data_IF_178908909519
#
_entry.id   IF_178908909519
#
_cell.length_a   1.000
_cell.length_b   1.000
_cell.length_c   1.000
_cell.angle_alpha   90.00
_cell.angle_beta   90.00
_cell.angle_gamma   90.00
#
_symmetry.space_group_name_H-M   'P 1'
#
loop_
_entity.id
_entity.type
_entity.pdbx_description
1 polymer ?
#
# COMPACT_ATOMS: atom_id res chain seq x y z
N UNK A 1 -0.55 10.00 13.62
CA UNK A 1 -0.55 11.43 13.04
C UNK A 1 -0.71 11.55 11.45
N UNK A 2 -1.40 11.97 10.94
CA UNK A 2 -2.02 11.93 9.40
C UNK A 2 -1.31 13.19 9.11
N UNK A 3 -0.29 13.32 8.19
CA UNK A 3 0.09 13.80 7.45
C UNK A 3 -1.11 15.25 6.95
N UNK A 4 -1.17 16.19 7.45
CA UNK A 4 -1.78 17.25 6.96
C UNK A 4 -1.43 17.62 5.50
N UNK A 5 -2.65 17.25 4.64
CA UNK A 5 -2.16 18.43 3.03
C UNK A 5 -2.13 19.46 3.41
N UNK A 6 -1.36 20.38 2.36
CA UNK A 6 -1.40 21.94 2.58
C UNK A 6 -1.51 21.99 1.62
N UNK A 7 -2.00 23.27 0.67
CA UNK A 7 -2.51 23.80 -0.36
C UNK A 7 -2.06 25.29 -0.46
N UNK A 8 -1.34 25.90 -1.71
CA UNK A 8 -1.32 27.41 -1.51
C UNK A 8 -1.94 27.61 -1.80
N UNK A 9 -2.48 29.22 -1.57
CA UNK A 9 -3.41 29.93 -2.15
C UNK A 9 -3.34 30.09 -3.73
N UNK A 10 -2.68 30.08 -4.47
CA UNK A 10 -2.58 30.37 -6.33
C UNK A 10 -3.38 29.02 -6.34
N UNK A 11 -2.91 28.09 -5.68
CA UNK A 11 -3.42 26.74 -5.82
C UNK A 11 -5.23 26.42 -6.20
N UNK A 12 -5.38 27.60 -4.72
CA UNK A 12 -6.96 27.40 -4.60
C UNK A 12 -7.78 28.44 -5.50
N UNK A 13 -7.14 29.29 -5.88
CA UNK A 13 -7.29 30.06 -6.99
C UNK A 13 -7.93 29.58 -8.16
N UNK A 14 -6.52 29.13 -8.49
CA UNK A 14 -7.08 27.83 -9.95
C UNK A 14 -7.64 27.03 -10.18
N UNK A 15 -8.45 26.62 -8.62
CA UNK A 15 -9.35 25.16 -8.53
C UNK A 15 -10.80 26.15 -8.82
N UNK A 16 -11.12 27.46 -8.15
CA UNK A 16 -12.07 28.25 -8.60
C UNK A 16 -12.42 28.71 -9.99
N UNK A 17 -11.74 28.45 -10.66
CA UNK A 17 -11.60 28.51 -12.45
C UNK A 17 -11.93 27.44 -13.28
N UNK A 18 -11.51 26.26 -12.35
CA UNK A 18 -11.93 25.13 -13.29
C UNK A 18 -13.66 24.93 -13.92
N UNK A 19 -13.51 24.32 -14.99
CA UNK A 19 -14.57 23.94 -15.32
C UNK A 19 -15.38 22.77 -15.28
N UNK A 20 -16.64 22.83 -15.35
CA UNK A 20 -17.47 21.46 -14.82
C UNK A 20 -16.71 20.63 -15.48
N UNK A 21 -16.19 19.93 -16.58
CA UNK A 21 -15.63 18.61 -17.02
C UNK A 21 -13.95 18.36 -16.25
N UNK A 22 -13.73 19.35 -15.83
CA UNK A 22 -12.44 19.39 -15.28
C UNK A 22 -12.70 18.71 -13.86
N UNK A 23 -13.89 19.22 -13.14
CA UNK A 23 -14.07 18.93 -11.94
C UNK A 23 -14.57 17.59 -11.88
N UNK A 24 -15.56 16.94 -12.84
CA UNK A 24 -16.03 15.45 -12.74
C UNK A 24 -14.62 14.92 -13.14
N UNK A 25 -13.89 15.14 -14.27
CA UNK A 25 -12.66 14.19 -14.51
C UNK A 25 -11.70 14.62 -13.13
N UNK A 26 -11.31 15.27 -12.11
CA UNK A 26 -10.71 14.93 -10.94
C UNK A 26 -11.53 14.05 -10.45
N UNK A 27 -13.31 13.99 -10.18
CA UNK A 27 -13.70 13.43 -8.96
C UNK A 27 -13.30 11.79 -9.48
N UNK A 28 -13.89 11.39 -10.88
CA UNK A 28 -13.63 10.49 -11.62
C UNK A 28 -12.12 9.86 -11.08
N UNK A 29 -10.66 10.66 -11.59
CA UNK A 29 -9.86 10.40 -10.89
C UNK A 29 -9.72 9.80 -9.59
N UNK A 30 -9.89 10.64 -8.88
CA UNK A 30 -9.52 10.74 -7.25
C UNK A 30 -10.54 9.79 -7.02
N UNK A 31 -12.08 9.05 -7.42
CA UNK A 31 -12.63 7.89 -7.11
C UNK A 31 -11.72 6.50 -7.56
N UNK A 32 -11.19 6.14 -8.77
CA UNK A 32 -10.43 4.93 -9.26
C UNK A 32 -9.17 4.75 -8.14
N UNK A 33 -8.26 6.18 -7.80
CA UNK A 33 -7.30 6.08 -7.03
C UNK A 33 -7.46 5.57 -5.40
N UNK A 34 -8.78 5.80 -5.30
CA UNK A 34 -9.23 5.36 -4.05
C UNK A 34 -10.00 4.11 -3.54
N UNK A 35 -10.53 3.59 -4.99
CA UNK A 35 -11.77 2.43 -5.35
C UNK A 35 -10.54 1.29 -5.06
N UNK A 36 -9.33 0.85 -5.13
CA UNK A 36 -8.54 0.27 -4.53
C UNK A 36 -8.72 -0.19 -3.13
N UNK A 37 -10.01 -0.81 -2.56
CA UNK A 37 -9.68 -1.00 -1.28
C UNK A 37 -8.70 -2.12 -1.15
N UNK A 38 -7.82 -1.95 -0.04
CA UNK A 38 -6.92 -3.47 -0.13
C UNK A 38 -7.27 -4.30 0.31
N UNK A 39 -7.03 -5.43 -0.17
CA UNK A 39 -7.54 -6.90 0.40
C UNK A 39 -7.76 -7.33 1.92
N UNK A 40 -8.52 -7.72 2.59
CA UNK A 40 -8.76 -7.80 3.94
C UNK A 40 -7.53 -8.87 4.17
N UNK A 41 -6.60 -8.59 5.28
CA UNK A 41 -5.49 -9.18 5.70
C UNK A 41 -6.41 -9.89 6.78
N UNK A 42 -5.88 -11.55 6.86
CA UNK A 42 -6.32 -12.36 7.77
C UNK A 42 -5.42 -12.96 8.60
N UNK A 43 -5.43 -12.54 9.94
CA UNK A 43 -4.21 -13.20 10.55
C UNK A 43 -4.40 -14.92 10.34
N UNK A 44 -3.13 -15.46 10.38
CA UNK A 44 -3.46 -16.94 10.13
C UNK A 44 -1.85 -17.48 11.58
N UNK A 45 -2.56 -18.40 12.20
CA UNK A 45 -1.47 -18.91 13.14
C UNK A 45 -0.84 -20.22 12.52
N UNK A 46 0.05 -19.91 13.20
CA UNK A 46 0.69 -21.71 12.56
C UNK A 46 2.41 -21.89 13.36
N UNK A 47 2.46 -22.56 14.11
CA UNK A 47 3.44 -23.24 14.78
C UNK A 47 4.81 -23.39 13.75
N UNK A 48 6.04 -23.03 13.89
CA UNK A 48 7.62 -22.67 13.01
C UNK A 48 8.63 -23.20 13.93
N UNK A 49 9.47 -24.04 13.72
CA UNK A 49 10.73 -24.10 14.51
C UNK A 49 11.35 -22.69 14.87
N UNK A 50 11.62 -22.55 16.07
CA UNK A 50 12.36 -21.41 16.42
C UNK A 50 13.67 -21.11 15.57
N UNK A 51 14.26 -21.73 15.76
CA UNK A 51 15.69 -21.59 14.42
C UNK A 51 15.12 -20.88 13.15
N UNK A 52 14.38 -22.21 12.93
CA UNK A 52 14.08 -21.56 11.14
C UNK A 52 13.26 -20.37 11.30
N UNK A 53 12.75 -20.20 11.78
CA UNK A 53 12.08 -18.00 12.28
C UNK A 53 12.85 -17.64 12.68
N UNK A 54 14.00 -17.72 13.28
CA UNK A 54 15.03 -16.92 13.47
C UNK A 54 16.00 -16.67 12.16
N UNK A 55 16.41 -17.90 11.51
CA UNK A 55 17.37 -17.48 10.30
C UNK A 55 16.37 -17.15 9.22
N UNK A 56 15.40 -17.10 8.45
CA UNK A 56 13.99 -16.47 8.00
C UNK A 56 14.52 -14.90 8.22
N UNK A 57 14.41 -14.46 9.47
CA UNK A 57 14.29 -12.99 10.02
C UNK A 57 15.46 -12.52 9.08
N UNK A 58 16.76 -13.57 9.82
CA UNK A 58 17.67 -12.62 9.91
C UNK A 58 17.89 -12.57 8.57
N UNK A 59 17.88 -13.55 7.15
CA UNK A 59 17.91 -13.50 6.09
C UNK A 59 16.95 -12.30 5.44
N UNK A 60 16.50 -12.36 5.38
CA UNK A 60 14.96 -11.42 5.16
C UNK A 60 15.79 -9.60 5.55
N UNK A 61 16.65 -9.62 6.36
CA UNK A 61 16.88 -8.30 6.83
C UNK A 61 18.40 -7.82 6.41
N UNK A 62 18.61 -8.89 6.15
CA UNK A 62 20.08 -8.92 5.07
C UNK A 62 19.43 -8.59 3.56
N UNK A 63 18.36 -8.91 2.70
CA UNK A 63 17.53 -8.52 2.20
C UNK A 63 17.07 -7.09 1.83
N UNK A 64 17.10 -6.57 3.25
CA UNK A 64 15.99 -5.02 3.40
C UNK A 64 15.13 -5.13 3.57
N UNK A 65 14.54 -6.19 3.32
CA UNK A 65 13.09 -6.75 3.62
C UNK A 65 12.19 -7.40 4.84
N UNK A 66 11.11 -6.76 5.20
CA UNK A 66 10.50 -7.43 6.38
C UNK A 66 9.93 -8.66 6.01
N UNK A 67 10.59 -9.49 7.13
CA UNK A 67 10.00 -11.09 7.22
C UNK A 67 8.88 -11.59 6.51
N UNK A 68 7.63 -10.86 6.84
CA UNK A 68 6.65 -10.72 6.79
C UNK A 68 6.25 -10.48 5.36
N UNK A 69 6.87 -10.13 4.63
CA UNK A 69 6.87 -9.38 3.01
C UNK A 69 7.47 -10.76 2.39
N UNK A 70 7.88 -11.32 3.06
CA UNK A 70 9.12 -12.59 2.02
C UNK A 70 8.12 -13.63 2.21
N UNK A 71 7.30 -13.70 3.59
CA UNK A 71 6.30 -15.25 3.66
C UNK A 71 5.19 -14.74 2.57
N UNK A 72 4.71 -13.87 2.60
CA UNK A 72 3.68 -13.21 1.35
C UNK A 72 4.06 -13.52 -0.41
N UNK A 73 5.78 -12.91 -0.32
CA UNK A 73 6.30 -12.98 -1.34
C UNK A 73 6.53 -14.80 -2.04
N UNK A 74 6.62 -15.74 -0.91
CA UNK A 74 6.70 -17.15 -1.77
C UNK A 74 5.64 -17.64 -1.59
N UNK A 75 4.32 -16.81 -0.94
CA UNK A 75 3.02 -17.62 -1.37
C UNK A 75 2.29 -17.16 -2.82
N UNK A 76 3.04 -15.97 -2.89
CA UNK A 76 2.57 -15.52 -4.23
C UNK A 76 2.99 -16.34 -5.43
N UNK A 77 4.36 -16.92 -5.10
CA UNK A 77 5.43 -17.62 -6.05
C UNK A 77 4.93 -18.83 -6.07
N UNK A 78 4.36 -19.47 -4.98
CA UNK A 78 3.98 -20.73 -5.01
C UNK A 78 2.42 -20.93 -5.98
N UNK A 79 1.67 -19.81 -5.91
CA UNK A 79 0.20 -20.15 -6.55
C UNK A 79 0.51 -19.43 -7.96
N UNK A 80 1.78 -18.95 -8.26
CA UNK A 80 1.85 -18.77 -9.70
C UNK A 80 2.89 -19.64 -10.26
N UNK A 81 3.34 -20.51 -9.76
CA UNK A 81 4.18 -22.02 -10.38
C UNK A 81 3.11 -23.18 -10.99
#
# INVERSE_FOLDING_TARGET
>A
MKALQTFSDEYLERCKEMSVEEIVEFIEGFRELHYREPDMSKLISMKVPENLLNAFKTKAKLEGVPYQTMIKKLMIEWLES
#
